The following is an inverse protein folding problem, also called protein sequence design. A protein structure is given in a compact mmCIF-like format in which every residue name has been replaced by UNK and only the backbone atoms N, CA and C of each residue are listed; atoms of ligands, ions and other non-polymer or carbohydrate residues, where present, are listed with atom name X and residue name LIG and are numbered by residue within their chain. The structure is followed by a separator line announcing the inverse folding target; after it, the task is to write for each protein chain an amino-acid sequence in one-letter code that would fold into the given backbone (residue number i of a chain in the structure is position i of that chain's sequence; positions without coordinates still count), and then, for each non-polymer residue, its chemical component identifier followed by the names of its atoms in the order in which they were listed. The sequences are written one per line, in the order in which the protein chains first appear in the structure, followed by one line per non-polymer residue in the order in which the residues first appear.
data_IF_552067207960
#
_entry.id   IF_552067207960
#
_cell.length_a   1.000
_cell.length_b   1.000
_cell.length_c   1.000
_cell.angle_alpha   90.00
_cell.angle_beta   90.00
_cell.angle_gamma   90.00
#
_symmetry.space_group_name_H-M   'P 1'
#
loop_
_entity.id
_entity.type
_entity.pdbx_description
1 polymer ?
#
# COMPACT_ATOMS: atom_id res chain seq x y z
N UNK A 1 12.01 76.02 16.21
CA UNK A 1 10.41 75.21 15.92
C UNK A 1 10.75 74.34 14.46
N UNK A 2 11.93 74.38 13.25
CA UNK A 2 11.49 73.70 12.66
C UNK A 2 12.29 72.50 12.25
N UNK A 3 13.56 72.13 13.19
CA UNK A 3 13.82 71.08 13.01
C UNK A 3 12.83 69.98 13.91
N UNK A 4 12.25 69.96 14.10
CA UNK A 4 11.28 69.05 15.35
C UNK A 4 9.93 68.80 14.49
N UNK A 5 9.67 69.47 13.74
CA UNK A 5 8.66 69.45 12.52
C UNK A 5 8.53 68.38 11.45
N UNK A 6 10.40 68.39 10.90
CA UNK A 6 10.72 67.78 9.90
C UNK A 6 10.84 66.40 10.38
N UNK A 7 11.18 65.89 11.44
CA UNK A 7 10.84 64.63 12.47
C UNK A 7 9.94 64.16 12.63
N UNK A 8 8.71 64.86 12.65
CA UNK A 8 7.85 64.36 12.90
C UNK A 8 6.67 63.66 11.24
N UNK A 9 7.30 64.52 10.32
CA UNK A 9 6.62 64.20 8.97
C UNK A 9 7.60 62.95 8.49
N UNK A 10 8.50 62.83 8.97
CA UNK A 10 9.25 61.44 8.56
C UNK A 10 9.23 60.48 8.76
N UNK A 11 8.82 60.49 10.43
CA UNK A 11 8.38 59.27 11.39
C UNK A 11 6.35 59.28 10.89
N UNK A 12 5.92 60.06 10.44
CA UNK A 12 4.70 59.70 10.02
C UNK A 12 4.27 59.05 8.72
N UNK A 13 5.69 59.44 8.07
CA UNK A 13 5.40 59.00 6.43
C UNK A 13 6.16 57.55 6.27
N UNK A 14 7.19 57.27 7.39
CA UNK A 14 7.42 55.79 7.63
C UNK A 14 6.29 54.96 8.12
N UNK A 15 5.96 55.58 8.48
CA UNK A 15 3.93 54.75 9.68
C UNK A 15 3.44 54.58 8.39
N UNK A 16 2.98 55.40 7.94
CA UNK A 16 1.82 55.43 6.91
C UNK A 16 2.38 54.11 5.68
N UNK A 17 3.67 54.31 5.25
CA UNK A 17 4.46 53.12 4.32
C UNK A 17 4.83 51.57 5.05
N UNK A 18 5.00 51.61 6.21
CA UNK A 18 4.50 50.54 7.05
C UNK A 18 3.29 50.24 7.29
N UNK A 19 2.36 51.11 7.30
CA UNK A 19 0.77 50.58 7.14
C UNK A 19 0.20 50.10 6.02
N UNK A 20 0.54 50.99 5.21
CA UNK A 20 0.45 50.37 3.25
C UNK A 20 0.85 49.30 3.03
N UNK A 21 2.15 48.75 3.24
CA UNK A 21 3.01 47.58 3.31
C UNK A 21 2.43 46.47 4.03
N UNK A 22 2.19 46.87 5.61
CA UNK A 22 1.19 45.56 6.45
C UNK A 22 -0.43 45.49 5.57
N UNK A 23 -1.00 46.11 5.49
CA UNK A 23 -2.40 46.09 4.42
C UNK A 23 -1.95 45.25 3.37
N UNK A 24 -1.15 46.05 2.13
CA UNK A 24 -0.87 44.90 1.54
C UNK A 24 -0.40 43.74 1.46
N UNK A 25 0.59 43.25 2.79
CA UNK A 25 1.06 41.66 2.73
C UNK A 25 -0.25 41.41 2.88
N UNK A 26 -1.11 41.62 3.94
CA UNK A 26 -2.56 41.18 4.38
C UNK A 26 -3.41 41.04 3.24
N UNK A 27 -3.51 41.78 2.04
CA UNK A 27 -4.49 41.53 0.93
C UNK A 27 -3.65 40.35 0.35
N UNK A 28 -2.20 40.87 0.07
CA UNK A 28 -1.86 39.28 -0.56
C UNK A 28 -1.53 37.79 0.08
N UNK A 29 -1.83 38.16 1.36
CA UNK A 29 -2.19 36.86 1.88
C UNK A 29 -3.52 36.33 1.99
N UNK A 30 -4.09 37.31 2.10
CA UNK A 30 -5.71 37.05 1.88
C UNK A 30 -6.41 36.44 0.90
N UNK A 31 -5.44 36.66 -0.52
CA UNK A 31 -5.67 36.42 -1.66
C UNK A 31 -4.71 35.59 -2.41
N UNK A 32 -3.50 34.72 -1.91
CA UNK A 32 -2.81 33.63 -2.42
C UNK A 32 -3.65 32.30 -2.47
N UNK A 33 -2.28 31.74 -3.06
CA UNK A 33 -2.68 30.56 -3.20
C UNK A 33 -2.04 29.52 -2.79
N UNK A 34 -2.15 27.55 -1.80
CA UNK A 34 -0.88 27.26 -1.25
C UNK A 34 -1.40 25.65 -2.52
N UNK A 35 -0.21 26.06 -2.44
CA UNK A 35 0.49 24.48 -3.44
C UNK A 35 0.83 23.37 -2.30
N UNK A 36 0.42 22.27 -2.09
CA UNK A 36 0.65 21.32 -0.49
C UNK A 36 0.39 19.92 -0.68
N UNK A 37 1.18 19.13 -0.28
CA UNK A 37 1.04 17.65 -0.38
C UNK A 37 -0.70 17.67 1.19
N UNK A 38 -1.28 16.65 0.91
CA UNK A 38 -1.94 16.41 2.62
C UNK A 38 -1.41 15.96 4.00
N UNK A 39 -0.56 15.60 3.79
CA UNK A 39 0.43 14.84 4.77
C UNK A 39 2.09 15.66 4.60
N UNK A 40 2.84 15.95 5.73
CA UNK A 40 4.02 16.09 5.24
C UNK A 40 5.30 15.09 5.10
N UNK A 41 4.88 14.15 5.69
CA UNK A 41 5.37 12.65 5.33
C UNK A 41 4.53 11.19 4.57
N UNK A 42 5.40 10.52 3.63
CA UNK A 42 4.66 9.39 2.77
C UNK A 42 5.48 8.16 2.83
N UNK A 43 4.96 7.54 2.66
CA UNK A 43 6.04 5.86 2.09
C UNK A 43 5.75 5.57 0.86
N UNK A 44 6.46 4.04 0.32
CA UNK A 44 6.61 4.55 -0.71
C UNK A 44 5.26 3.79 -2.15
N UNK A 45 4.30 3.29 -0.79
CA UNK A 45 2.83 2.56 -1.05
C UNK A 45 1.85 3.22 -1.23
N UNK A 46 2.46 4.94 -0.55
CA UNK A 46 1.34 5.98 -0.87
C UNK A 46 1.02 6.33 -2.01
N UNK A 47 -0.51 7.08 -2.02
CA UNK A 47 -0.67 7.79 -2.78
C UNK A 47 -0.61 9.48 -2.30
N UNK A 48 -0.16 10.40 -2.60
CA UNK A 48 -0.12 11.31 -2.05
C UNK A 48 -0.73 12.34 -2.88
N UNK A 49 -1.62 12.79 -1.74
CA UNK A 49 -3.06 13.62 -2.16
C UNK A 49 -2.31 15.33 -2.45
N UNK A 50 -2.16 15.90 -3.28
CA UNK A 50 -1.84 17.19 -4.02
C UNK A 50 -3.08 18.12 -4.17
N UNK A 51 -2.53 19.22 -2.80
CA UNK A 51 -3.87 19.81 -3.33
C UNK A 51 -3.33 21.78 -2.95
N UNK A 52 -4.57 21.88 -4.07
CA UNK A 52 -4.55 23.56 -4.27
C UNK A 52 -5.20 24.15 -3.95
N UNK A 53 -5.27 25.15 -2.55
CA UNK A 53 -6.03 26.18 -1.91
C UNK A 53 -6.28 27.42 -2.50
N UNK A 54 -7.51 28.00 -2.56
CA UNK A 54 -6.95 29.60 -2.74
C UNK A 54 -8.60 30.04 -2.44
N UNK A 55 -8.52 30.96 -1.52
CA UNK A 55 -9.56 31.70 -1.38
C UNK A 55 -10.07 33.46 -2.05
N UNK A 56 -9.36 33.46 -3.15
CA UNK A 56 -9.74 34.14 -3.93
C UNK A 56 -10.48 33.95 -4.91
N UNK A 57 -12.07 34.48 -5.19
CA UNK A 57 -13.19 33.82 -6.04
C UNK A 57 -12.36 33.68 -7.99
N UNK A 58 -11.99 34.91 -8.31
CA UNK A 58 -11.65 35.10 -9.78
C UNK A 58 -10.65 34.00 -10.44
N UNK A 59 -9.83 33.66 -8.90
CA UNK A 59 -8.39 32.87 -9.25
C UNK A 59 -9.36 31.17 -9.40
N UNK A 60 -9.98 31.00 -8.56
CA UNK A 60 -11.05 29.89 -8.72
C UNK A 60 -11.85 30.12 -10.14
N UNK A 61 -12.30 30.71 -10.10
CA UNK A 61 -13.20 31.04 -11.49
C UNK A 61 -12.37 30.71 -12.26
N UNK A 62 -10.77 31.51 -12.90
CA UNK A 62 -10.10 31.04 -13.84
C UNK A 62 -9.21 29.61 -13.61
N UNK A 63 -9.09 28.71 -12.77
CA UNK A 63 -9.03 27.86 -12.39
C UNK A 63 -10.02 26.56 -13.09
N UNK A 64 -11.93 26.83 -13.07
CA UNK A 64 -12.78 26.10 -13.81
C UNK A 64 -12.28 26.08 -14.81
N UNK A 65 -12.49 27.36 -15.63
CA UNK A 65 -12.39 27.68 -16.99
C UNK A 65 -10.54 26.68 -17.33
N UNK A 66 -9.45 27.04 -16.67
CA UNK A 66 -8.54 25.82 -17.27
C UNK A 66 -7.97 24.97 -16.36
N UNK A 67 -8.23 23.57 -15.53
CA UNK A 67 -7.98 23.38 -14.46
C UNK A 67 -6.49 23.16 -13.92
N UNK A 68 -5.76 23.59 -12.99
CA UNK A 68 -4.36 23.45 -12.85
C UNK A 68 -3.58 22.43 -13.02
N UNK A 69 -2.30 22.29 -13.36
CA UNK A 69 -2.11 20.84 -14.19
C UNK A 69 -0.58 21.05 -12.87
N UNK A 70 -0.11 19.97 -12.25
CA UNK A 70 1.01 19.92 -11.43
C UNK A 70 1.99 18.60 -11.69
N UNK A 71 3.20 19.22 -10.88
CA UNK A 71 4.21 17.97 -11.82
C UNK A 71 4.97 18.16 -10.19
N UNK A 72 5.30 16.86 -9.60
CA UNK A 72 6.53 16.79 -8.45
C UNK A 72 7.74 16.82 -8.69
N UNK A 73 8.78 17.77 -8.07
CA UNK A 73 9.84 17.82 -7.95
C UNK A 73 10.46 17.22 -7.05
N UNK A 74 12.15 17.11 -7.44
CA UNK A 74 13.19 16.61 -6.32
C UNK A 74 13.80 17.35 -7.10
N UNK A 75 15.25 17.77 -6.05
CA UNK A 75 16.04 18.83 -6.09
C UNK A 75 16.01 19.47 -7.78
N UNK A 76 14.79 20.13 -7.71
CA UNK A 76 14.04 20.59 -9.15
C UNK A 76 14.03 19.75 -10.42
N UNK A 77 14.37 18.70 -10.62
CA UNK A 77 14.00 17.81 -11.90
C UNK A 77 12.58 17.36 -11.37
N UNK A 78 11.73 17.36 -12.41
CA UNK A 78 10.71 17.04 -12.52
C UNK A 78 10.72 15.13 -12.45
N UNK A 79 9.68 14.36 -11.48
CA UNK A 79 9.44 13.46 -11.22
C UNK A 79 8.49 12.63 -11.89
N UNK A 80 8.97 11.69 -13.02
CA UNK A 80 8.08 10.21 -13.58
C UNK A 80 7.63 9.72 -12.76
N UNK A 81 6.36 9.11 -11.84
CA UNK A 81 5.60 8.31 -11.52
C UNK A 81 5.51 7.29 -12.02
N UNK A 82 4.92 6.19 -11.80
CA UNK A 82 4.08 5.24 -12.38
C UNK A 82 3.01 5.15 -13.50
N UNK A 83 3.39 4.24 -14.52
CA UNK A 83 2.46 4.52 -15.50
C UNK A 83 2.77 5.52 -16.49
N UNK A 84 3.85 6.28 -16.19
CA UNK A 84 5.03 7.18 -17.41
C UNK A 84 4.06 8.53 -17.00
N UNK A 85 3.41 8.81 -15.27
CA UNK A 85 2.34 9.68 -14.94
C UNK A 85 4.15 11.13 -15.06
N UNK A 86 3.83 11.98 -15.93
CA UNK A 86 4.68 13.43 -15.50
C UNK A 86 4.04 14.60 -14.49
N UNK A 87 2.71 14.77 -15.11
CA UNK A 87 2.04 15.80 -15.04
C UNK A 87 0.71 15.18 -14.75
N UNK A 88 -0.30 15.89 -13.37
CA UNK A 88 -1.00 15.80 -13.23
C UNK A 88 -1.99 16.81 -13.61
N UNK A 89 -3.50 16.84 -13.58
CA UNK A 89 -4.15 17.76 -13.45
C UNK A 89 -5.39 17.34 -12.76
N UNK A 90 -5.43 18.70 -11.44
CA UNK A 90 -5.91 18.87 -10.45
C UNK A 90 -7.79 18.97 -10.81
N UNK A 91 -8.24 18.01 -9.82
CA UNK A 91 -10.07 18.32 -9.98
C UNK A 91 -10.36 19.32 -8.93
N UNK A 92 -11.57 20.12 -8.98
CA UNK A 92 -11.91 20.80 -8.24
C UNK A 92 -12.99 19.67 -7.78
N UNK A 93 -12.78 20.02 -5.80
CA UNK A 93 -13.82 19.29 -5.34
C UNK A 93 -14.84 19.82 -4.03
N UNK A 94 -13.93 21.42 -4.01
CA UNK A 94 -15.04 22.12 -3.43
C UNK A 94 -14.91 23.96 -3.69
N UNK A 95 -15.35 24.62 -3.53
CA UNK A 95 -14.61 25.99 -3.71
C UNK A 95 -13.56 26.36 -3.55
N UNK A 96 -12.83 26.66 -4.14
CA UNK A 96 -11.22 26.85 -4.09
C UNK A 96 -10.32 25.96 -3.64
N UNK A 97 -11.12 24.51 -4.00
CA UNK A 97 -9.90 23.43 -3.21
C UNK A 97 -10.36 22.33 -4.24
N UNK A 98 -8.84 22.23 -5.08
CA UNK A 98 -8.52 21.30 -5.92
C UNK A 98 -7.49 20.44 -5.53
N UNK A 99 -7.76 19.23 -6.09
CA UNK A 99 -6.61 17.82 -5.52
C UNK A 99 -6.28 16.78 -6.96
N UNK A 100 -5.22 16.35 -6.98
CA UNK A 100 -5.00 15.34 -7.48
C UNK A 100 -4.13 14.28 -6.91
N UNK A 101 -4.07 12.92 -6.91
CA UNK A 101 -3.57 11.91 -6.50
C UNK A 101 -2.08 11.81 -7.30
N UNK A 102 -0.90 11.58 -6.64
CA UNK A 102 0.19 11.38 -7.31
C UNK A 102 0.89 9.81 -6.74
N UNK A 103 1.14 8.97 -7.61
CA UNK A 103 1.33 7.73 -6.74
C UNK A 103 2.89 7.86 -6.54
N UNK A 104 3.17 7.38 -5.41
CA UNK A 104 4.68 7.12 -5.06
C UNK A 104 5.50 6.29 -6.37
N UNK A 105 6.41 6.49 -6.94
CA UNK A 105 7.16 5.84 -7.79
C UNK A 105 8.11 4.44 -7.50
N UNK A 106 7.55 3.73 -7.92
CA UNK A 106 8.98 2.20 -7.49
C UNK A 106 9.71 2.27 -6.98
N UNK A 107 10.66 2.97 -7.41
CA UNK A 107 11.89 3.22 -6.39
C UNK A 107 12.06 4.45 -6.03
N UNK A 108 11.18 5.36 -5.70
CA UNK A 108 11.42 6.75 -5.34
C UNK A 108 12.64 6.76 -4.15
N UNK A 109 13.57 7.80 -4.26
CA UNK A 109 14.31 8.32 -3.37
C UNK A 109 13.94 8.58 -2.21
N UNK A 110 14.11 8.30 -0.96
CA UNK A 110 13.76 8.57 0.01
C UNK A 110 14.53 10.25 0.08
N UNK A 111 13.90 11.23 0.63
CA UNK A 111 13.64 12.59 0.91
C UNK A 111 12.88 13.81 0.58
N UNK A 112 13.02 14.67 0.64
CA UNK A 112 12.37 15.68 0.05
C UNK A 112 12.12 16.07 -1.61
N UNK A 113 10.63 16.03 -1.40
CA UNK A 113 9.41 16.22 -2.62
C UNK A 113 9.37 17.47 -2.79
N UNK A 114 8.91 18.19 -3.70
CA UNK A 114 7.61 19.73 -3.68
C UNK A 114 6.97 19.70 -4.62
N UNK A 115 5.33 19.89 -4.66
CA UNK A 115 4.63 19.92 -5.98
C UNK A 115 4.82 21.29 -6.88
N UNK A 116 4.97 21.55 -7.85
CA UNK A 116 4.77 22.96 -8.71
C UNK A 116 3.75 23.08 -9.73
N UNK A 117 3.16 24.11 -9.90
CA UNK A 117 2.11 24.37 -10.64
C UNK A 117 2.62 24.15 -12.25
N UNK A 118 2.33 24.15 -12.98
CA UNK A 118 2.52 24.29 -14.27
C UNK A 118 1.93 25.17 -14.79
N UNK A 119 2.51 26.24 -15.40
CA UNK A 119 2.48 27.50 -16.08
C UNK A 119 2.28 29.07 -15.04
N UNK A 120 2.11 28.36 -13.60
CA UNK A 120 1.74 29.41 -12.53
C UNK A 120 2.75 30.34 -12.02
N UNK A 121 3.54 30.75 -12.82
CA UNK A 121 4.85 31.80 -12.71
C UNK A 121 3.97 32.81 -12.69
N UNK A 122 2.92 33.45 -13.13
CA UNK A 122 1.82 34.56 -13.01
C UNK A 122 1.53 34.45 -11.46
N UNK A 123 1.58 33.86 -10.58
CA UNK A 123 1.27 33.79 -9.52
C UNK A 123 2.42 34.42 -8.64
N UNK A 124 3.11 34.10 -8.98
CA UNK A 124 4.37 34.80 -8.44
C UNK A 124 4.66 34.70 -6.73
N UNK A 125 5.13 35.26 -5.91
CA UNK A 125 4.94 35.26 -4.34
C UNK A 125 3.63 35.12 -3.81
N UNK A 126 2.39 35.06 -4.68
CA UNK A 126 1.13 34.70 -4.17
C UNK A 126 0.96 32.98 -4.07
N UNK A 127 1.44 32.46 -4.53
CA UNK A 127 1.82 31.12 -4.80
C UNK A 127 2.49 30.46 -3.19
N UNK A 128 2.06 30.07 -2.67
CA UNK A 128 3.15 29.13 -1.16
C UNK A 128 2.86 27.82 -1.57
N UNK A 129 4.01 27.37 -1.54
CA UNK A 129 4.43 25.73 -2.06
C UNK A 129 4.67 25.31 -0.88
N UNK A 130 4.52 24.04 -0.39
CA UNK A 130 5.25 23.26 0.17
C UNK A 130 5.31 21.80 0.27
N UNK A 131 6.89 21.60 0.72
CA UNK A 131 7.39 20.03 -0.05
C UNK A 131 6.82 19.45 1.21
N UNK A 132 7.46 18.04 0.81
CA UNK A 132 7.05 17.03 1.60
C UNK A 132 7.80 15.63 1.72
N UNK A 133 7.70 14.40 2.38
CA UNK A 133 9.05 13.84 2.45
C UNK A 133 8.60 12.48 1.63
N UNK A 134 9.19 12.12 0.90
CA UNK A 134 9.03 10.43 0.60
C UNK A 134 9.98 9.64 1.94
N UNK A 135 9.48 8.75 2.53
CA UNK A 135 10.26 7.74 4.08
C UNK A 135 9.97 6.17 3.27
N UNK A 136 10.99 5.45 3.85
CA UNK A 136 11.18 4.02 4.01
C UNK A 136 10.73 3.96 5.54
N UNK A 137 10.26 2.62 5.37
CA UNK A 137 10.34 2.31 6.79
C UNK A 137 11.46 1.23 6.81
N UNK A 138 11.79 1.38 8.30
CA UNK A 138 13.17 0.40 8.67
C UNK A 138 13.07 -1.06 9.31
N UNK A 139 13.15 -1.58 8.22
CA UNK A 139 12.49 -3.30 8.58
C UNK A 139 14.16 -3.69 9.59
N UNK A 140 13.27 -4.98 10.67
CA UNK A 140 14.45 -5.58 11.27
C UNK A 140 15.16 -6.21 10.64
N UNK A 141 16.69 -5.99 10.87
CA UNK A 141 17.47 -6.59 9.56
C UNK A 141 17.78 -8.37 10.00
N UNK A 142 17.50 -9.16 9.16
CA UNK A 142 17.95 -10.06 9.46
C UNK A 142 19.77 -10.66 9.77
N UNK A 143 20.01 -11.42 10.27
CA UNK A 143 21.64 -11.54 10.22
C UNK A 143 22.14 -11.62 8.50
N UNK A 144 23.34 -11.26 8.28
CA UNK A 144 23.53 -11.51 6.61
C UNK A 144 23.31 -13.45 6.56
N UNK A 145 23.18 -13.97 5.42
CA UNK A 145 23.55 -15.37 5.17
C UNK A 145 21.97 -15.72 6.12
N UNK A 146 21.41 -15.30 6.87
CA UNK A 146 19.80 -15.56 7.27
C UNK A 146 19.15 -16.84 6.22
N UNK A 147 18.69 -18.41 6.79
CA UNK A 147 18.10 -19.14 6.33
C UNK A 147 17.17 -19.68 6.68
N UNK A 148 16.20 -20.11 6.01
CA UNK A 148 14.71 -20.45 6.76
C UNK A 148 14.06 -21.21 6.20
N UNK A 149 14.28 -23.08 6.59
CA UNK A 149 13.74 -23.94 6.07
C UNK A 149 12.12 -24.06 5.89
N UNK A 150 11.26 -24.29 5.46
CA UNK A 150 9.26 -23.80 5.36
C UNK A 150 8.93 -25.41 5.00
N UNK A 151 8.10 -24.93 6.01
CA UNK A 151 6.97 -26.35 6.05
C UNK A 151 5.88 -26.00 5.48
N UNK A 152 5.52 -25.98 4.14
CA UNK A 152 3.99 -25.70 3.76
C UNK A 152 2.95 -27.11 4.15
N UNK A 153 2.19 -27.27 4.75
CA UNK A 153 1.85 -28.27 5.00
C UNK A 153 0.67 -28.28 5.87
N UNK A 154 -0.41 -29.18 6.18
CA UNK A 154 -1.43 -29.19 6.70
C UNK A 154 -1.42 -30.19 7.04
N UNK A 155 -0.76 -31.66 6.49
CA UNK A 155 -0.66 -32.93 7.30
C UNK A 155 -0.43 -32.79 8.68
N UNK A 156 -1.38 -33.98 9.27
CA UNK A 156 -1.20 -33.81 10.54
C UNK A 156 0.29 -34.08 11.43
N UNK A 157 0.37 -33.45 11.77
CA UNK A 157 2.02 -34.08 12.52
C UNK A 157 1.95 -35.13 13.60
N UNK A 158 0.98 -34.88 14.43
CA UNK A 158 0.42 -36.33 15.35
C UNK A 158 0.80 -37.36 14.44
N UNK A 159 0.76 -37.52 13.26
CA UNK A 159 0.78 -38.88 12.64
C UNK A 159 1.82 -38.90 11.71
N UNK A 160 2.31 -37.59 11.55
CA UNK A 160 3.27 -37.87 10.65
C UNK A 160 5.00 -38.78 10.75
N UNK A 161 5.32 -39.19 9.85
CA UNK A 161 6.46 -39.96 9.75
C UNK A 161 7.83 -39.27 8.47
N UNK A 162 8.88 -39.16 8.96
CA UNK A 162 9.88 -38.50 8.40
C UNK A 162 10.89 -39.39 8.70
N UNK A 163 11.96 -39.35 7.33
CA UNK A 163 13.29 -40.39 7.78
C UNK A 163 13.79 -38.61 7.44
N UNK A 164 14.65 -38.95 8.63
CA UNK A 164 15.55 -37.89 8.88
C UNK A 164 17.17 -37.60 8.14
N UNK A 165 18.21 -36.95 8.08
CA UNK A 165 19.22 -37.27 7.13
C UNK A 165 20.05 -38.29 7.60
N UNK A 166 20.42 -38.92 8.62
CA UNK A 166 20.76 -40.29 9.00
C UNK A 166 20.38 -41.58 8.18
N UNK A 167 18.74 -41.55 7.91
CA UNK A 167 18.22 -42.45 7.26
C UNK A 167 17.63 -43.45 8.76
N UNK A 168 17.31 -42.56 9.94
CA UNK A 168 16.54 -43.05 10.58
C UNK A 168 14.93 -42.73 10.05
N UNK A 169 13.92 -43.61 10.21
CA UNK A 169 12.54 -43.09 10.38
C UNK A 169 11.73 -42.71 11.64
N UNK A 170 11.70 -41.76 12.31
CA UNK A 170 10.57 -40.77 12.78
C UNK A 170 9.92 -40.30 12.73
N UNK A 171 9.41 -39.35 13.69
CA UNK A 171 8.20 -38.50 13.57
C UNK A 171 8.45 -37.34 13.24
N UNK A 172 7.62 -35.81 13.27
CA UNK A 172 8.06 -33.90 12.94
C UNK A 172 9.09 -34.44 13.18
N UNK A 173 9.70 -34.63 13.90
CA UNK A 173 11.06 -33.92 14.76
C UNK A 173 12.57 -34.35 13.79
N UNK A 174 12.37 -35.21 12.68
CA UNK A 174 12.77 -35.76 11.60
C UNK A 174 13.00 -34.15 10.63
N UNK A 175 12.30 -33.57 10.71
CA UNK A 175 11.98 -32.12 9.53
C UNK A 175 12.80 -31.12 10.08
N UNK A 176 13.51 -31.11 11.79
CA UNK A 176 14.02 -30.60 12.62
C UNK A 176 15.85 -30.64 11.99
N UNK A 177 15.82 -32.02 11.90
CA UNK A 177 16.86 -32.77 11.90
C UNK A 177 17.18 -32.47 10.23
N UNK A 178 16.57 -31.98 9.46
CA UNK A 178 16.62 -31.77 7.90
C UNK A 178 16.89 -30.37 7.88
N UNK A 179 16.71 -29.45 8.68
CA UNK A 179 16.34 -27.94 8.84
C UNK A 179 18.05 -27.61 9.69
N UNK A 180 18.26 -28.56 10.35
CA UNK A 180 19.91 -28.27 10.90
C UNK A 180 20.59 -28.97 9.92
N UNK A 181 20.50 -30.35 9.06
CA UNK A 181 21.56 -30.36 8.12
C UNK A 181 21.87 -29.56 6.81
N UNK A 182 20.75 -28.71 6.48
CA UNK A 182 20.38 -27.21 5.56
C UNK A 182 21.27 -26.35 6.38
N UNK A 183 21.85 -26.41 7.41
CA UNK A 183 22.24 -25.13 8.05
C UNK A 183 20.96 -24.10 8.23
N UNK A 184 20.04 -24.72 8.43
CA UNK A 184 18.65 -23.37 8.86
C UNK A 184 18.98 -22.63 9.76
N UNK A 185 19.11 -21.37 10.14
CA UNK A 185 18.74 -20.53 11.27
C UNK A 185 16.86 -20.38 11.73
N UNK A 186 16.53 -21.05 11.04
CA UNK A 186 15.07 -20.63 11.31
C UNK A 186 14.10 -22.28 10.68
N UNK A 187 13.10 -22.68 11.32
CA UNK A 187 12.08 -23.25 10.76
C UNK A 187 10.87 -22.18 10.56
N UNK A 188 9.97 -22.46 9.37
CA UNK A 188 8.87 -21.65 9.25
C UNK A 188 7.72 -22.34 8.90
N UNK A 189 6.35 -22.41 9.36
CA UNK A 189 5.63 -23.25 9.64
C UNK A 189 4.58 -23.07 9.17
N UNK A 190 3.58 -23.67 7.83
CA UNK A 190 2.05 -23.28 7.94
C UNK A 190 1.13 -23.29 9.21
N UNK A 191 0.64 -22.28 9.43
CA UNK A 191 0.06 -22.78 10.93
C UNK A 191 -1.99 -22.14 10.33
N UNK A 192 -2.06 -21.39 9.22
CA UNK A 192 -3.39 -21.34 8.66
C UNK A 192 -3.49 -21.43 7.58
N UNK A 193 -4.08 -22.28 7.00
CA UNK A 193 -5.40 -22.44 5.52
C UNK A 193 -6.47 -22.44 5.36
N UNK A 194 -7.07 -21.75 4.95
CA UNK A 194 -8.35 -21.75 4.78
C UNK A 194 -8.89 -22.29 3.73
N UNK A 195 -10.35 -23.48 3.50
CA UNK A 195 -10.96 -23.09 4.86
C UNK A 195 -10.74 -24.44 5.57
N UNK A 196 -11.01 -24.87 6.71
CA UNK A 196 -11.01 -25.56 7.88
C UNK A 196 -12.15 -26.17 8.25
N UNK A 197 -12.03 -27.45 8.45
CA UNK A 197 -13.38 -28.32 8.50
C UNK A 197 -14.73 -27.64 9.50
N UNK A 198 -15.62 -28.71 9.14
CA UNK A 198 -16.99 -27.80 9.23
C UNK A 198 -17.73 -26.09 9.55
N UNK A 199 -16.63 -25.56 8.52
CA UNK A 199 -16.95 -24.64 8.26
C UNK A 199 -16.23 -23.65 9.03
N UNK A 200 -14.54 -23.85 9.96
CA UNK A 200 -14.17 -23.11 10.55
C UNK A 200 -13.33 -22.32 9.32
N UNK A 201 -12.59 -21.05 9.69
CA UNK A 201 -11.96 -20.21 8.54
C UNK A 201 -10.60 -20.91 8.81
N UNK A 202 -9.95 -21.27 9.17
CA UNK A 202 -8.78 -21.95 9.78
C UNK A 202 -9.07 -23.68 9.65
N UNK A 203 -7.52 -24.35 8.74
CA UNK A 203 -7.57 -25.64 9.34
C UNK A 203 -6.97 -25.91 10.54
N UNK A 204 -7.60 -26.59 11.73
CA UNK A 204 -7.11 -27.09 13.08
C UNK A 204 -5.94 -27.88 13.00
N UNK A 205 -5.38 -28.76 12.13
CA UNK A 205 -4.92 -30.40 12.24
C UNK A 205 -4.10 -29.90 13.19
N UNK A 206 -2.67 -28.89 12.92
CA UNK A 206 -1.69 -28.47 14.11
C UNK A 206 -1.23 -27.36 14.42
N UNK A 207 -2.68 -26.77 14.66
CA UNK A 207 -2.68 -25.37 15.31
C UNK A 207 -2.00 -25.31 16.70
N UNK A 208 -3.02 -26.50 17.33
CA UNK A 208 -2.43 -26.57 18.70
C UNK A 208 -0.92 -27.09 19.56
N UNK A 209 -0.42 -27.62 18.04
CA UNK A 209 1.09 -28.42 18.49
C UNK A 209 2.30 -27.31 17.94
N UNK A 210 1.71 -26.36 17.19
CA UNK A 210 2.89 -25.20 16.78
C UNK A 210 3.61 -24.46 18.30
N UNK A 211 3.17 -24.12 19.39
CA UNK A 211 3.65 -24.33 20.40
C UNK A 211 5.34 -25.21 20.76
N UNK A 212 4.45 -26.65 20.76
CA UNK A 212 5.21 -27.57 20.90
C UNK A 212 6.36 -27.70 19.78
N UNK A 213 6.17 -27.46 18.26
CA UNK A 213 6.84 -27.14 17.38
C UNK A 213 8.50 -26.04 17.76
N UNK A 214 7.57 -25.23 18.01
CA UNK A 214 8.45 -24.01 18.44
C UNK A 214 9.41 -24.18 19.53
N UNK A 215 8.70 -24.70 20.81
CA UNK A 215 9.45 -25.06 21.57
C UNK A 215 11.13 -26.10 21.44
N UNK A 216 10.84 -26.65 20.44
CA UNK A 216 11.66 -28.08 20.28
C UNK A 216 12.41 -27.26 19.27
N UNK A 217 12.38 -26.40 18.53
CA UNK A 217 13.05 -25.51 17.33
C UNK A 217 14.27 -24.71 18.57
N UNK A 218 13.97 -24.11 19.59
CA UNK A 218 14.21 -23.69 20.47
C UNK A 218 15.71 -24.29 21.21
N UNK A 219 14.89 -25.72 21.69
CA UNK A 219 16.35 -26.60 22.36
C UNK A 219 16.66 -26.93 21.58
N UNK A 220 16.49 -26.73 19.88
CA UNK A 220 17.62 -27.41 18.72
C UNK A 220 18.74 -26.26 18.32
N UNK A 221 18.33 -24.64 18.84
CA UNK A 221 19.51 -23.67 18.62
C UNK A 221 18.50 -23.01 17.46
N UNK A 222 17.28 -23.68 16.71
CA UNK A 222 17.16 -23.03 15.63
C UNK A 222 15.55 -21.78 16.13
N UNK A 223 15.40 -21.24 15.21
CA UNK A 223 14.56 -19.93 15.46
C UNK A 223 12.95 -20.45 14.55
N UNK A 224 11.92 -20.16 14.99
CA UNK A 224 10.65 -20.28 14.76
C UNK A 224 9.71 -19.35 13.70
N UNK A 225 8.93 -19.84 12.93
CA UNK A 225 8.16 -18.86 12.55
C UNK A 225 6.68 -19.39 12.19
N UNK A 226 5.77 -19.03 12.45
CA UNK A 226 4.31 -19.24 11.79
C UNK A 226 3.88 -18.36 10.65
N UNK A 227 3.21 -18.83 9.39
CA UNK A 227 2.62 -18.31 9.25
C UNK A 227 1.84 -18.69 8.28
N UNK A 228 0.06 -17.91 7.48
CA UNK A 228 -1.08 -17.91 7.18
C UNK A 228 -1.57 -17.89 5.72
N UNK A 229 -1.98 -18.34 4.83
CA UNK A 229 -2.45 -17.95 3.60
C UNK A 229 -3.23 -17.07 3.61
N UNK A 230 -3.06 -15.92 2.84
CA UNK A 230 -4.00 -14.56 3.28
C UNK A 230 -5.26 -14.87 2.49
N UNK A 231 -4.99 -15.09 1.08
CA UNK A 231 -6.16 -14.68 0.15
C UNK A 231 -6.33 -15.87 -0.61
N UNK A 232 -5.52 -16.73 -0.96
CA UNK A 232 -5.60 -18.01 -1.75
C UNK A 232 -6.55 -19.16 -0.71
N UNK A 233 -7.49 -19.42 -1.25
CA UNK A 233 -8.63 -20.83 0.12
C UNK A 233 -8.36 -22.16 -0.68
N UNK A 234 -7.75 -23.15 -0.10
CA UNK A 234 -7.24 -24.09 -0.75
C UNK A 234 -8.64 -25.25 -1.02
N UNK A 235 -9.29 -24.91 -1.66
CA UNK A 235 -10.62 -25.10 -1.82
C UNK A 235 -11.60 -24.57 -2.94
N UNK A 236 -11.88 -25.56 -3.91
CA UNK A 236 -12.42 -25.06 -4.80
C UNK A 236 -14.04 -25.11 -4.87
N UNK A 237 -14.42 -26.01 -3.84
CA UNK A 237 -15.89 -26.07 -3.52
C UNK A 237 -16.62 -25.43 -2.60
N UNK A 238 -15.64 -25.33 -1.39
CA UNK A 238 -16.28 -24.89 -0.17
C UNK A 238 -15.73 -23.49 -0.25
N UNK A 239 -16.46 -22.74 0.30
CA UNK A 239 -16.25 -21.05 0.32
C UNK A 239 -16.67 -20.64 2.11
N UNK A 240 -16.03 -19.37 2.36
CA UNK A 240 -16.05 -19.58 3.63
C UNK A 240 -17.12 -18.17 4.10
N UNK A 241 -17.87 -18.37 5.00
CA UNK A 241 -19.49 -17.72 5.24
C UNK A 241 -18.89 -16.12 5.57
N UNK A 242 -19.03 -14.71 4.50
CA UNK A 242 -19.44 -13.32 4.71
C UNK A 242 -18.04 -13.16 4.15
N UNK A 243 -17.21 -13.96 4.09
CA UNK A 243 -16.35 -13.15 2.77
C UNK A 243 -16.58 -12.90 1.13
N UNK A 244 -16.25 -11.92 0.82
CA UNK A 244 -16.60 -10.91 -0.36
C UNK A 244 -14.92 -11.90 -0.96
N UNK A 245 -15.08 -12.90 -2.15
CA UNK A 245 -14.28 -13.77 -2.83
C UNK A 245 -14.13 -12.89 -4.11
N UNK A 246 -12.58 -13.23 -4.74
CA UNK A 246 -12.88 -11.96 -5.88
C UNK A 246 -12.70 -12.71 -7.00
N UNK A 247 -13.10 -11.94 -8.50
CA UNK A 247 -13.85 -12.54 -9.52
C UNK A 247 -12.79 -12.32 -10.69
N UNK A 248 -12.94 -13.71 -11.58
CA UNK A 248 -12.24 -12.66 -12.76
C UNK A 248 -13.14 -13.11 -14.45
N UNK A 249 -12.89 -12.53 -15.31
CA UNK A 249 -13.69 -12.80 -16.20
C UNK A 249 -13.07 -13.82 -17.18
N UNK A 250 -14.44 -14.91 -17.38
CA UNK A 250 -14.20 -15.98 -18.19
C UNK A 250 -15.14 -15.96 -19.01
N UNK A 251 -14.53 -16.30 -20.70
CA UNK A 251 -15.65 -16.08 -21.89
C UNK A 251 -16.84 -14.90 -21.49
N UNK A 252 -16.22 -13.56 -21.23
CA UNK A 252 -17.11 -12.76 -20.79
C UNK A 252 -18.06 -12.57 -20.02
N UNK A 253 -18.11 -13.53 -18.78
CA UNK A 253 -18.91 -13.98 -17.72
C UNK A 253 -17.80 -13.69 -16.50
N UNK A 254 -18.27 -12.76 -15.25
CA UNK A 254 -17.76 -12.69 -14.34
C UNK A 254 -17.76 -14.38 -13.22
N UNK A 255 -16.65 -15.00 -13.16
CA UNK A 255 -17.14 -16.36 -12.01
C UNK A 255 -16.11 -15.90 -11.58
N UNK A 256 -17.15 -16.25 -9.89
CA UNK A 256 -16.28 -16.43 -8.60
C UNK A 256 -14.73 -17.26 -7.82
N UNK A 257 -14.01 -16.49 -8.18
CA UNK A 257 -12.68 -17.58 -7.44
C UNK A 257 -12.52 -18.13 -6.37
N UNK A 258 -11.15 -19.06 -5.98
CA UNK A 258 -10.79 -19.50 -4.67
C UNK A 258 -10.10 -18.62 -4.23
N UNK A 259 -9.66 -17.21 -4.45
CA UNK A 259 -9.15 -16.08 -3.79
C UNK A 259 -10.09 -15.30 -3.17
N UNK A 260 -10.06 -14.83 -2.07
CA UNK A 260 -10.59 -13.88 -1.50
C UNK A 260 -9.99 -12.41 -1.61
N UNK A 261 -11.08 -11.39 -1.88
CA UNK A 261 -10.65 -10.09 -2.49
C UNK A 261 -9.91 -8.98 -1.31
N UNK A 262 -8.90 -8.18 -2.30
CA UNK A 262 -8.28 -7.47 -1.51
C UNK A 262 -9.09 -6.38 -1.12
N UNK A 263 -10.58 -6.54 -0.76
CA UNK A 263 -11.65 -5.68 -0.81
C UNK A 263 -11.81 -5.83 0.37
N UNK A 264 -11.80 -7.43 0.84
CA UNK A 264 -12.29 -7.93 2.00
C UNK A 264 -11.85 -7.47 3.13
N UNK A 265 -13.07 -6.77 4.23
CA UNK A 265 -12.39 -5.90 5.59
C UNK A 265 -12.35 -7.16 6.50
N UNK A 266 -12.86 -8.37 6.86
CA UNK A 266 -12.78 -9.00 8.03
C UNK A 266 -11.34 -9.89 7.30
N UNK A 267 -10.80 -10.14 6.26
CA UNK A 267 -9.47 -10.84 6.10
C UNK A 267 -8.68 -10.83 6.84
N UNK A 268 -8.21 -9.09 6.96
CA UNK A 268 -7.23 -8.48 7.68
C UNK A 268 -7.40 -8.91 9.38
N UNK A 269 -8.58 -8.86 9.97
CA UNK A 269 -8.95 -9.16 10.93
C UNK A 269 -8.82 -10.92 11.53
N UNK A 270 -9.28 -11.67 10.69
CA UNK A 270 -9.89 -12.90 10.97
C UNK A 270 -7.82 -13.37 10.90
N UNK A 271 -7.19 -12.96 10.09
CA UNK A 271 -5.87 -13.11 9.87
C UNK A 271 -4.92 -12.57 10.79
N UNK A 272 -5.21 -11.36 11.83
CA UNK A 272 -4.11 -10.91 13.10
C UNK A 272 -4.86 -11.63 14.03
N UNK A 273 -6.26 -11.62 14.48
CA UNK A 273 -6.43 -13.07 15.17
C UNK A 273 -6.06 -14.31 15.38
N UNK A 274 -5.86 -14.95 14.14
CA UNK A 274 -5.47 -16.31 14.06
C UNK A 274 -3.92 -15.96 14.41
N UNK A 275 -3.05 -14.77 13.98
CA UNK A 275 -1.55 -15.18 13.82
C UNK A 275 -1.28 -14.69 16.13
N UNK A 276 -2.21 -13.25 16.49
CA UNK A 276 -1.97 -13.30 17.41
C UNK A 276 -1.72 -13.96 18.86
N UNK A 277 -2.02 -15.32 19.03
CA UNK A 277 -1.16 -16.29 19.84
C UNK A 277 0.06 -16.21 19.63
N UNK A 278 0.26 -16.40 18.47
CA UNK A 278 1.72 -16.94 18.19
C UNK A 278 2.42 -16.18 18.15
N UNK A 279 2.21 -14.61 17.72
CA UNK A 279 2.45 -13.02 18.25
C UNK A 279 3.03 -13.02 19.72
N UNK A 280 2.33 -13.22 20.59
CA UNK A 280 2.13 -13.15 21.60
C UNK A 280 3.27 -14.67 22.51
N UNK A 281 3.98 -15.90 21.91
CA UNK A 281 4.57 -16.89 22.14
C UNK A 281 6.25 -16.51 22.35
N UNK A 282 6.51 -16.41 23.50
CA UNK A 282 7.68 -16.45 23.56
C UNK A 282 8.65 -17.30 22.80
N UNK A 283 8.56 -18.29 22.13
CA UNK A 283 9.12 -19.39 21.47
C UNK A 283 8.89 -19.16 20.07
N UNK A 284 8.31 -18.12 19.42
CA UNK A 284 7.66 -17.61 18.03
C UNK A 284 8.88 -16.46 17.48
N UNK A 285 9.56 -16.63 17.00
CA UNK A 285 10.68 -15.41 16.64
C UNK A 285 10.06 -14.31 15.50
N UNK A 286 9.05 -15.13 15.33
CA UNK A 286 8.57 -14.58 13.63
C UNK A 286 6.91 -15.30 13.21
N UNK A 287 5.79 -13.95 12.85
CA UNK A 287 4.94 -14.23 12.62
C UNK A 287 5.05 -14.11 10.84
N UNK A 288 4.27 -14.51 9.84
CA UNK A 288 4.00 -14.61 8.20
C UNK A 288 3.12 -14.62 7.20
N UNK A 289 2.85 -13.84 6.55
CA UNK A 289 1.96 -14.23 5.31
C UNK A 289 2.46 -14.56 4.17
N UNK A 290 1.55 -15.90 3.58
CA UNK A 290 1.52 -16.11 2.22
C UNK A 290 0.46 -15.31 1.37
N UNK A 291 0.63 -15.90 0.03
CA UNK A 291 -0.37 -15.03 -0.91
C UNK A 291 -1.10 -13.93 -0.56
N UNK A 292 -0.88 -13.27 -0.33
CA UNK A 292 -0.82 -11.38 0.40
C UNK A 292 -1.34 -10.98 -0.90
N UNK A 293 -1.44 -11.87 -1.79
CA UNK A 293 -2.11 -11.00 -3.09
C UNK A 293 -3.35 -11.77 -3.71
N UNK A 294 -4.28 -11.37 -4.73
CA UNK A 294 -5.09 -11.73 -5.36
C UNK A 294 -4.11 -12.75 -6.24
N UNK A 295 -3.88 -14.02 -6.36
CA UNK A 295 -3.73 -14.94 -6.96
C UNK A 295 -4.26 -15.45 -8.16
N UNK A 296 -5.74 -15.18 -8.00
CA UNK A 296 -6.68 -15.62 -8.70
C UNK A 296 -7.59 -14.53 -8.49
N UNK A 297 -8.68 -14.00 -9.11
CA UNK A 297 -9.40 -12.71 -9.64
C UNK A 297 -8.61 -10.91 -9.75
N UNK A 298 -9.49 -10.43 -9.12
CA UNK A 298 -8.90 -8.93 -9.29
C UNK A 298 -10.13 -8.28 -9.95
N UNK A 299 -10.75 -8.91 -10.83
CA UNK A 299 -11.36 -7.67 -12.08
C UNK A 299 -12.44 -7.14 -11.34
N UNK A 300 -12.94 -7.66 -10.44
CA UNK A 300 -14.04 -7.13 -9.21
C UNK A 300 -13.76 -5.57 -8.78
N UNK A 301 -12.17 -4.86 -8.31
CA UNK A 301 -11.49 -4.29 -8.06
C UNK A 301 -11.36 -3.12 -9.02
N UNK A 302 -11.85 -2.98 -10.63
CA UNK A 302 -11.74 -2.13 -11.47
C UNK A 302 -12.20 -0.80 -10.90
N UNK A 303 -13.54 -0.65 -10.07
CA UNK A 303 -14.17 0.48 -9.97
C UNK A 303 -13.39 1.74 -8.92
N UNK A 304 -12.48 0.82 -7.36
CA UNK A 304 -11.43 1.20 -6.85
C UNK A 304 -10.32 1.37 -7.53
N UNK A 305 -9.94 0.95 -8.78
CA UNK A 305 -8.54 1.18 -9.14
C UNK A 305 -8.83 2.20 -9.82
N UNK A 306 -10.05 2.68 -10.75
CA UNK A 306 -10.23 3.55 -11.59
C UNK A 306 -10.40 4.70 -10.47
N UNK A 307 -10.98 4.78 -9.28
CA UNK A 307 -11.76 5.85 -8.58
C UNK A 307 -10.36 6.36 -7.78
N UNK A 308 -9.09 5.53 -7.31
CA UNK A 308 -7.61 5.97 -7.06
C UNK A 308 -6.69 6.31 -7.95
N UNK A 309 -6.73 5.39 -9.31
CA UNK A 309 -5.62 6.17 -10.19
C UNK A 309 -5.49 7.17 -11.00
N UNK A 310 -4.61 7.81 -11.15
CA UNK A 310 -4.92 9.23 -11.90
C UNK A 310 -4.20 8.53 -13.18
N UNK A 311 -4.66 9.17 -14.37
CA UNK A 311 -4.45 8.97 -15.75
C UNK A 311 -5.26 7.50 -16.15
N UNK A 312 -5.93 6.93 -15.87
CA UNK A 312 -6.75 6.50 -15.83
C UNK A 312 -7.89 6.81 -17.06
N UNK A 313 -7.53 6.33 -18.41
CA UNK A 313 -8.36 6.93 -18.95
C UNK A 313 -9.95 5.76 -19.55
N UNK A 314 -11.12 5.85 -19.06
CA UNK A 314 -12.33 5.10 -18.93
C UNK A 314 -13.28 5.79 -20.22
N UNK A 315 -13.85 4.52 -21.27
CA UNK A 315 -14.61 5.05 -22.05
C UNK A 315 -16.05 6.10 -21.50
N UNK A 316 -16.10 7.11 -22.62
CA UNK A 316 -16.98 8.06 -22.41
C UNK A 316 -18.66 7.59 -21.48
N UNK A 317 -18.73 6.08 -21.56
CA UNK A 317 -19.83 5.60 -21.11
C UNK A 317 -19.96 4.99 -19.91
N UNK A 318 -18.42 4.87 -19.37
CA UNK A 318 -18.11 4.24 -18.02
C UNK A 318 -19.18 4.38 -16.96
N UNK A 319 -20.27 5.49 -16.75
CA UNK A 319 -21.03 5.51 -15.70
C UNK A 319 -22.15 5.12 -16.13
N UNK A 320 -22.28 4.57 -17.48
CA UNK A 320 -23.67 3.56 -17.23
C UNK A 320 -23.44 1.75 -18.20
N UNK A 321 -22.35 1.58 -18.03
CA UNK A 321 -21.65 0.58 -17.57
C UNK A 321 -22.01 -0.13 -16.18
N UNK A 322 -22.11 -1.21 -16.89
CA UNK A 322 -22.54 -2.37 -15.55
C UNK A 322 -21.36 -2.58 -14.49
N UNK A 323 -21.60 -3.27 -13.53
CA UNK A 323 -20.20 -3.80 -13.03
C UNK A 323 -19.51 -4.71 -13.78
N UNK A 324 -20.25 -5.94 -14.25
CA UNK A 324 -19.50 -6.70 -15.54
C UNK A 324 -19.13 -6.38 -16.40
N UNK A 325 -19.52 -5.41 -16.95
CA UNK A 325 -18.82 -4.86 -18.58
C UNK A 325 -17.37 -3.98 -17.88
N UNK A 326 -17.62 -3.25 -16.74
CA UNK A 326 -16.56 -2.63 -16.30
C UNK A 326 -15.35 -3.83 -15.87
N UNK A 327 -16.33 -4.86 -15.46
CA UNK A 327 -14.84 -6.18 -14.88
C UNK A 327 -14.71 -6.45 -16.64
N UNK A 328 -15.02 -6.78 -17.42
CA UNK A 328 -14.56 -7.31 -18.56
C UNK A 328 -14.09 -6.08 -19.48
N UNK A 329 -14.11 -5.04 -19.14
CA UNK A 329 -13.51 -3.56 -19.89
C UNK A 329 -12.07 -3.83 -18.80
N UNK A 330 -11.36 -3.76 -17.55
CA UNK A 330 -10.58 -4.28 -17.21
C UNK A 330 -9.73 -5.23 -17.58
N UNK A 331 -10.39 -7.09 -17.45
CA UNK A 331 -9.94 -7.95 -18.28
C UNK A 331 -9.54 -7.83 -19.50
N UNK A 332 -10.09 -6.99 -20.24
CA UNK A 332 -9.51 -6.78 -21.83
C UNK A 332 -8.01 -6.39 -21.98
N UNK A 333 -8.21 -4.89 -21.08
CA UNK A 333 -6.83 -4.16 -21.19
C UNK A 333 -5.67 -4.65 -20.56
N UNK A 334 -6.11 -5.74 -19.17
CA UNK A 334 -4.98 -6.27 -19.04
C UNK A 334 -4.23 -7.43 -19.91
N UNK A 335 -5.39 -8.35 -20.27
CA UNK A 335 -5.29 -9.70 -21.69
C UNK A 335 -4.38 -8.81 -22.52
N UNK A 336 -4.60 -8.21 -23.60
CA UNK A 336 -4.08 -7.94 -24.67
C UNK A 336 -2.98 -7.08 -24.11
N UNK A 337 -2.41 -6.39 -23.25
CA UNK A 337 -0.57 -5.81 -22.32
C UNK A 337 -0.49 -4.96 -23.72
N UNK A 338 -1.41 -4.07 -24.50
CA UNK A 338 -1.25 -3.22 -25.61
C UNK A 338 -0.53 -1.80 -24.91
N UNK A 339 -1.02 -2.21 -23.86
CA UNK A 339 -0.41 -0.24 -23.09
C UNK A 339 0.22 -0.65 -21.73
N UNK A 340 1.09 -0.63 -21.92
CA UNK A 340 2.06 -0.88 -20.82
C UNK A 340 1.90 0.31 -19.68
N UNK A 341 1.85 1.53 -19.38
CA UNK A 341 1.14 2.38 -18.90
C UNK A 341 0.28 1.55 -17.72
N UNK A 342 -0.91 1.35 -18.23
CA UNK A 342 -2.05 0.60 -17.81
C UNK A 342 -1.29 -0.44 -16.74
N UNK A 343 -0.96 -1.47 -17.19
CA UNK A 343 -0.46 -2.30 -17.11
C UNK A 343 0.29 -2.34 -15.79
N UNK A 344 1.28 -1.02 -16.01
CA UNK A 344 2.17 -0.78 -14.62
C UNK A 344 1.14 -0.20 -13.64
N UNK A 345 0.32 1.02 -13.91
CA UNK A 345 -0.34 1.58 -12.90
C UNK A 345 -1.26 0.66 -11.98
N UNK A 346 -1.91 -0.27 -12.47
CA UNK A 346 -2.55 -1.27 -12.41
C UNK A 346 -1.30 -2.64 -11.14
N UNK A 347 -0.22 -3.12 -11.58
CA UNK A 347 0.26 -3.62 -10.42
C UNK A 347 0.93 -2.72 -9.12
N UNK A 348 1.05 -1.62 -10.02
CA UNK A 348 1.49 -0.39 -8.54
C UNK A 348 0.48 -0.41 -7.43
N UNK A 349 -1.53 -0.54 -8.26
CA UNK A 349 -2.40 -0.21 -7.71
C UNK A 349 -2.63 -1.66 -6.52
N UNK A 350 -2.72 -2.35 -7.08
CA UNK A 350 -2.25 -4.40 -6.40
C UNK A 350 -1.41 -4.10 -5.12
N UNK A 351 -0.23 -3.91 -5.07
CA UNK A 351 1.09 -3.96 -5.05
C UNK A 351 0.78 -2.85 -3.01
N UNK A 352 0.18 -1.85 -3.67
CA UNK A 352 -0.11 -1.09 -2.74
C UNK A 352 -1.14 -1.54 -2.16
N UNK A 353 -2.06 -1.84 -2.43
CA UNK A 353 -3.46 -2.12 -1.42
C UNK A 353 -2.53 -3.52 -0.66
N UNK A 354 -2.14 -4.33 -1.19
CA UNK A 354 -0.92 -5.34 0.15
C UNK A 354 -0.34 -4.98 0.56
N UNK A 355 0.30 -3.92 0.09
CA UNK A 355 1.04 -2.91 1.15
C UNK A 355 -0.03 -2.33 2.70
N UNK A 356 -0.94 -1.77 2.02
CA UNK A 356 -2.00 -1.53 3.27
C UNK A 356 -2.70 -2.64 4.31
N UNK A 357 -2.96 -3.74 3.42
CA UNK A 357 -3.34 -4.78 4.39
C UNK A 357 -2.47 -5.41 5.17
N UNK A 358 -0.83 -5.33 4.73
CA UNK A 358 0.12 -6.02 5.61
C UNK A 358 0.39 -5.03 6.37
N UNK A 359 -0.17 -3.13 6.55
CA UNK A 359 0.44 -2.34 7.56
C UNK A 359 -0.77 -3.31 8.30
N UNK A 360 -2.01 -3.01 7.80
CA UNK A 360 -3.09 -3.25 8.68
C UNK A 360 -2.91 -4.35 10.14
N UNK A 361 -2.80 -5.20 9.37
CA UNK A 361 -2.54 -6.72 9.60
C UNK A 361 -1.28 -6.35 11.30
N UNK A 362 -0.16 -5.74 10.48
CA UNK A 362 0.98 -5.42 11.46
C UNK A 362 0.20 -4.38 13.04
N UNK A 363 -0.27 -3.54 12.27
CA UNK A 363 -1.14 -2.46 13.68
C UNK A 363 -2.20 -3.38 14.39
N UNK A 364 -2.77 -4.54 13.71
CA UNK A 364 -3.22 -5.03 15.13
C UNK A 364 -2.76 -6.36 15.54
N UNK A 365 -1.73 -7.23 15.23
CA UNK A 365 -1.34 -7.57 15.67
C UNK A 365 -0.21 -6.95 17.25
N UNK A 366 -0.32 -5.75 17.10
CA UNK A 366 0.59 -4.87 18.04
C UNK A 366 1.76 -5.35 18.73
N UNK A 367 2.56 -6.25 17.92
CA UNK A 367 3.54 -6.97 18.00
C UNK A 367 5.36 -6.33 17.55
N UNK A 368 6.21 -6.00 18.28
CA UNK A 368 7.63 -5.74 17.60
C UNK A 368 8.13 -6.74 16.67
N UNK A 369 7.53 -8.71 17.02
CA UNK A 369 8.03 -9.27 15.98
C UNK A 369 7.91 -9.00 15.02
N UNK A 370 8.91 -9.21 13.82
CA UNK A 370 9.11 -9.30 12.30
C UNK A 370 8.15 -10.00 11.77
N UNK A 371 6.92 -9.15 11.28
CA UNK A 371 5.97 -9.36 10.01
C UNK A 371 6.45 -9.80 9.06
N UNK A 372 6.75 -10.91 8.45
CA UNK A 372 7.28 -10.90 6.64
C UNK A 372 6.34 -11.65 5.92
N UNK A 373 6.33 -11.78 4.41
CA UNK A 373 5.62 -12.22 3.86
C UNK A 373 6.35 -12.67 2.44
N UNK A 374 5.33 -14.33 1.91
CA UNK A 374 5.95 -14.60 0.88
C UNK A 374 5.48 -14.02 -0.50
N UNK A 375 5.70 -13.34 -1.49
CA UNK A 375 5.67 -12.53 -2.47
C UNK A 375 6.38 -12.71 -3.65
N UNK A 376 5.47 -13.81 -4.01
CA UNK A 376 5.96 -13.73 -5.51
C UNK A 376 5.47 -12.77 -6.42
N UNK A 377 6.19 -12.46 -7.73
CA UNK A 377 6.24 -11.32 -8.51
C UNK A 377 4.60 -10.74 -8.41
N UNK A 378 4.05 -9.62 -8.86
CA UNK A 378 2.57 -8.99 -9.04
C UNK A 378 2.28 -9.36 -10.69
N UNK A 379 3.35 -10.02 -11.00
CA UNK A 379 2.81 -10.28 -12.81
C UNK A 379 3.06 -11.94 -12.44
N UNK A 380 2.24 -12.96 -13.07
CA UNK A 380 1.80 -13.91 -13.25
C UNK A 380 2.76 -14.44 -14.07
N UNK A 381 3.83 -15.49 -13.31
CA UNK A 381 4.36 -16.35 -14.30
C UNK A 381 5.79 -15.55 -15.14
N UNK A 382 6.00 -14.43 -14.15
CA UNK A 382 7.85 -14.08 -14.38
C UNK A 382 8.45 -14.04 -13.03
N UNK A 383 9.47 -14.73 -13.22
CA UNK A 383 11.10 -14.88 -12.11
C UNK A 383 11.58 -14.45 -13.03
#
# INVERSE_FOLDING_TARGET
MRRHARGFMVAAALGALAALGWGWRRVLVRHGARLRAGRAEYLHYDLVDLRLETRDPALDARLRAAPPRVVVTRGGADVTTVAGIRELTLARTAPGVWIARWPVPWNASTGEYAPRLVGGADLGDRLRVAAFRIGRRTPIRLPPGFVAATLETVRPLATMRVTAPDGTRGDWRGLLDWARYLRADAFWMLGGQSPGEGGAVWNGANVARIPEVARECRARGLKFGVYVEYSLTMSTSVKLSGDEYAREIVDGRAVVTRAISLRDARRPADVAAFLKPFADDPYVDFVGLDYIRNALGGDELVDDFVAEMPGVSVPKRWKRLTRTERMTWLARKRILRQDAAFVDAWQWWRARRAALIVREIKERLATDKPLWAFTLTWDKGRQ
#
